data_IF_510832530986
#
_entry.id   IF_510832530986
#
_cell.length_a   1.000
_cell.length_b   1.000
_cell.length_c   1.000
_cell.angle_alpha   90.00
_cell.angle_beta   90.00
_cell.angle_gamma   90.00
#
_symmetry.space_group_name_H-M   'P 1'
#
loop_
_entity.id
_entity.type
_entity.pdbx_description
1 polymer ?
#
# COMPACT_ATOMS: atom_id res chain seq x y z
N UNK A 1 -43.87 -14.56 -25.83
CA UNK A 1 -43.94 -13.44 -24.90
C UNK A 1 -43.44 -13.82 -23.68
N UNK A 2 -42.30 -14.34 -23.19
CA UNK A 2 -41.74 -14.78 -22.14
C UNK A 2 -42.30 -13.43 -20.95
N UNK A 3 -43.04 -14.17 -19.90
CA UNK A 3 -43.24 -13.44 -18.79
C UNK A 3 -42.10 -12.94 -18.16
N UNK A 4 -42.34 -11.46 -17.96
CA UNK A 4 -41.13 -10.87 -16.91
C UNK A 4 -41.12 -11.86 -15.72
N UNK A 5 -40.03 -12.52 -15.41
CA UNK A 5 -39.59 -12.97 -14.36
C UNK A 5 -40.48 -12.39 -13.07
N UNK A 6 -41.94 -12.66 -12.36
CA UNK A 6 -41.93 -11.91 -10.71
C UNK A 6 -41.10 -11.73 -9.97
N UNK A 7 -41.22 -9.86 -9.81
CA UNK A 7 -40.52 -9.25 -8.80
C UNK A 7 -40.26 -10.08 -7.74
N UNK A 8 -38.84 -10.57 -7.10
CA UNK A 8 -38.75 -11.15 -5.97
C UNK A 8 -39.14 -10.02 -4.60
N UNK A 9 -40.43 -10.07 -4.32
CA UNK A 9 -40.58 -9.56 -3.25
C UNK A 9 -40.54 -9.59 -2.23
N UNK A 10 -39.81 -9.24 -1.38
CA UNK A 10 -39.37 -9.38 0.20
C UNK A 10 -40.64 -9.58 1.01
N UNK A 11 -40.85 -9.84 2.33
CA UNK A 11 -41.35 -9.38 2.92
C UNK A 11 -40.96 -7.64 3.54
N UNK A 12 -41.74 -6.54 3.59
CA UNK A 12 -41.39 -5.36 3.91
C UNK A 12 -40.58 -5.35 5.20
N UNK A 13 -40.60 -6.22 6.27
CA UNK A 13 -40.14 -5.60 7.41
C UNK A 13 -38.51 -6.16 7.33
N UNK A 14 -38.16 -7.49 6.49
CA UNK A 14 -37.54 -8.15 6.08
C UNK A 14 -36.00 -7.27 5.19
N UNK A 15 -37.32 -6.94 4.68
CA UNK A 15 -36.57 -5.72 2.97
C UNK A 15 -35.64 -4.35 4.17
N UNK A 16 -36.22 -3.84 4.62
CA UNK A 16 -36.19 -3.01 5.61
C UNK A 16 -34.61 -3.11 6.52
N UNK A 17 -34.83 -4.21 7.21
CA UNK A 17 -34.07 -4.72 8.11
C UNK A 17 -31.95 -4.87 7.32
N UNK A 18 -32.47 -5.83 6.07
CA UNK A 18 -31.49 -5.73 5.33
C UNK A 18 -31.15 -4.52 4.53
N UNK A 19 -31.80 -3.69 3.89
CA UNK A 19 -31.20 -2.64 3.44
C UNK A 19 -30.45 -1.74 4.24
N UNK A 20 -31.17 -1.61 5.45
CA UNK A 20 -30.20 -0.93 6.68
C UNK A 20 -28.77 -1.51 6.91
N UNK A 21 -28.49 -2.96 7.09
CA UNK A 21 -27.89 -3.52 7.36
C UNK A 21 -26.35 -3.90 5.99
N UNK A 22 -27.14 -3.53 4.73
CA UNK A 22 -26.13 -3.15 3.31
C UNK A 22 -25.55 -1.96 3.34
N UNK A 23 -26.23 -0.93 3.84
CA UNK A 23 -25.45 0.66 4.31
C UNK A 23 -24.63 0.41 4.63
N UNK A 24 -24.54 -0.11 5.93
CA UNK A 24 -23.45 -0.05 6.71
C UNK A 24 -22.18 -0.95 6.17
N UNK A 25 -22.90 -2.20 5.86
CA UNK A 25 -21.35 -2.85 4.59
C UNK A 25 -21.29 -2.13 3.92
N UNK A 26 -21.61 -1.09 2.92
CA UNK A 26 -21.34 -0.08 1.71
C UNK A 26 -20.19 0.68 2.03
N UNK A 27 -20.66 1.31 3.23
CA UNK A 27 -19.72 2.51 3.71
C UNK A 27 -18.80 2.07 5.11
N UNK A 28 -19.22 0.64 5.11
CA UNK A 28 -17.43 -0.03 5.48
C UNK A 28 -16.36 -0.09 4.40
N UNK A 29 -16.94 -0.85 3.03
CA UNK A 29 -16.39 -1.07 2.12
C UNK A 29 -15.36 0.40 1.70
N UNK A 30 -16.26 1.03 1.80
CA UNK A 30 -15.81 2.39 0.98
C UNK A 30 -14.59 2.97 1.73
N UNK A 31 -15.01 2.54 3.44
CA UNK A 31 -13.40 3.21 3.96
C UNK A 31 -12.44 2.15 3.49
N UNK A 32 -12.94 1.08 3.27
CA UNK A 32 -11.52 0.03 2.76
C UNK A 32 -10.83 0.23 1.79
N UNK A 33 -11.31 1.28 1.05
CA UNK A 33 -11.04 1.26 -0.54
C UNK A 33 -9.77 2.82 -0.39
N UNK A 34 -10.65 3.82 0.03
CA UNK A 34 -9.92 4.69 0.59
C UNK A 34 -8.72 4.72 1.19
N UNK A 35 -8.88 3.67 2.27
CA UNK A 35 -7.79 2.82 2.95
C UNK A 35 -6.41 2.27 1.89
N UNK A 36 -6.77 1.80 1.06
CA UNK A 36 -6.01 1.09 0.09
C UNK A 36 -4.97 2.29 -0.99
N UNK A 37 -6.36 3.44 -1.59
CA UNK A 37 -6.29 4.37 -2.21
C UNK A 37 -4.56 5.13 -1.23
N UNK A 38 -5.07 5.28 -0.37
CA UNK A 38 -4.00 6.35 0.47
C UNK A 38 -3.09 6.08 1.11
N UNK A 39 -2.66 4.82 1.39
CA UNK A 39 -1.62 3.78 1.67
C UNK A 39 -0.72 3.59 0.44
N UNK A 40 -1.50 3.47 -0.92
CA UNK A 40 -0.63 3.29 -1.98
C UNK A 40 0.17 4.43 -2.59
N UNK A 41 -0.53 5.79 -2.31
CA UNK A 41 -0.39 7.31 -2.57
C UNK A 41 0.91 7.22 -1.64
N UNK A 42 0.90 7.47 -0.43
CA UNK A 42 1.78 7.43 0.34
C UNK A 42 3.28 6.71 0.10
N UNK A 43 2.83 5.24 0.30
CA UNK A 43 3.95 4.39 -0.15
C UNK A 43 4.57 4.83 -1.60
N UNK A 44 3.92 5.23 -2.76
CA UNK A 44 4.55 5.26 -3.90
C UNK A 44 5.55 6.90 -3.52
N UNK A 45 5.05 7.78 -2.84
CA UNK A 45 6.05 9.28 -2.81
C UNK A 45 6.89 8.46 -1.74
N UNK A 46 7.01 7.41 -0.86
CA UNK A 46 7.78 7.40 -0.08
C UNK A 46 9.02 6.42 -0.91
N UNK A 47 8.76 5.79 -1.97
CA UNK A 47 9.55 4.75 -2.53
C UNK A 47 10.27 5.54 -3.68
N UNK A 48 9.32 6.62 -4.27
CA UNK A 48 9.92 7.72 -5.05
C UNK A 48 10.68 8.66 -4.57
N UNK A 49 10.54 9.05 -3.51
CA UNK A 49 12.12 10.21 -2.77
C UNK A 49 13.09 8.99 -2.32
N UNK A 50 12.68 7.87 -1.64
CA UNK A 50 13.53 7.03 -1.49
C UNK A 50 14.95 6.52 -2.45
N UNK A 51 13.78 6.69 -4.06
CA UNK A 51 14.40 6.25 -4.89
C UNK A 51 15.48 7.34 -5.22
N UNK A 52 14.87 8.53 -5.66
CA UNK A 52 15.37 9.68 -5.91
C UNK A 52 16.82 10.35 -5.48
N UNK A 53 16.42 9.98 -3.76
CA UNK A 53 18.03 10.09 -2.78
C UNK A 53 18.73 8.48 -3.28
N UNK A 54 18.57 7.70 -3.65
CA UNK A 54 19.20 7.02 -3.86
C UNK A 54 20.33 6.81 -5.11
N UNK A 55 19.67 7.24 -6.31
CA UNK A 55 20.08 7.77 -7.78
C UNK A 55 20.73 8.87 -7.75
N UNK A 56 20.25 10.13 -6.87
CA UNK A 56 20.99 11.46 -7.20
C UNK A 56 22.62 10.74 -6.37
N UNK A 57 22.29 9.48 -5.38
CA UNK A 57 23.70 9.63 -4.52
C UNK A 57 24.52 8.40 -6.06
N UNK A 58 23.87 7.34 -6.79
CA UNK A 58 24.49 6.72 -7.43
C UNK A 58 24.90 7.52 -8.86
N UNK A 59 24.30 8.25 -9.09
CA UNK A 59 24.80 8.75 -10.49
C UNK A 59 25.96 9.97 -11.01
N UNK A 60 26.08 10.16 -9.74
CA UNK A 60 27.58 11.34 -9.39
C UNK A 60 28.64 10.68 -8.88
N UNK A 61 28.37 9.40 -8.15
CA UNK A 61 29.41 8.23 -8.39
C UNK A 61 30.30 7.65 -9.47
N UNK A 62 29.17 7.64 -10.41
CA UNK A 62 29.77 7.54 -11.86
C UNK A 62 30.48 8.74 -12.70
N UNK A 63 29.94 9.65 -12.37
CA UNK A 63 30.23 11.02 -12.86
C UNK A 63 31.92 11.24 -12.29
N UNK A 64 31.78 11.62 -10.76
CA UNK A 64 32.60 12.06 -9.86
C UNK A 64 34.23 10.59 -10.36
N UNK A 65 33.74 9.36 -10.39
CA UNK A 65 35.41 8.85 -11.07
C UNK A 65 35.94 9.53 -12.46
N UNK A 66 35.12 10.02 -13.52
CA UNK A 66 35.38 10.63 -14.55
C UNK A 66 36.62 11.91 -14.54
N UNK A 67 36.01 12.73 -13.58
CA UNK A 67 36.79 14.05 -13.60
C UNK A 67 38.19 14.19 -12.48
N UNK A 68 38.40 12.88 -11.52
CA UNK A 68 39.34 12.95 -10.48
C UNK A 68 40.26 11.90 -11.27
N UNK A 69 40.02 11.15 -12.31
CA UNK A 69 40.89 10.53 -13.26
C UNK A 69 41.83 11.59 -14.32
N UNK A 70 40.93 13.16 -14.37
CA UNK A 70 41.76 13.73 -15.26
C UNK A 70 42.64 14.71 -14.66
N UNK A 71 42.32 15.11 -13.58
CA UNK A 71 43.46 15.98 -12.78
C UNK A 71 44.36 15.52 -12.33
N UNK A 72 44.50 13.92 -11.60
CA UNK A 72 45.32 13.33 -11.28
C UNK A 72 46.72 12.78 -12.57
N UNK A 73 45.95 13.31 -13.62
CA UNK A 73 46.67 12.81 -14.90
C UNK A 73 47.06 14.48 -15.62
N UNK A 74 46.82 15.48 -15.07
CA UNK A 74 47.26 16.84 -15.46
C UNK A 74 48.55 17.26 -14.44
N UNK A 75 48.25 16.54 -13.07
CA UNK A 75 49.47 16.71 -11.94
C UNK A 75 50.56 15.74 -12.40
N UNK A 76 50.27 14.79 -13.15
CA UNK A 76 51.32 13.84 -13.35
C UNK A 76 52.34 14.02 -14.75
N UNK A 77 51.67 14.70 -15.30
CA UNK A 77 52.32 15.41 -16.54
C UNK A 77 53.03 16.81 -16.52
N UNK A 78 53.05 17.22 -15.10
CA UNK A 78 54.07 18.50 -14.81
C UNK A 78 54.86 18.43 -13.65
N UNK A 79 55.36 16.58 -13.58
CA UNK A 79 56.61 16.58 -12.25
C UNK A 79 57.61 15.90 -13.60
N UNK A 80 57.92 15.84 -14.91
CA UNK A 80 59.01 15.87 -15.94
C UNK A 80 59.67 16.68 -16.54
N UNK A 81 60.27 18.15 -16.13
CA UNK A 81 61.12 19.24 -16.07
C UNK A 81 62.12 18.83 -15.11
N UNK A 82 63.22 18.54 -15.90
CA UNK A 82 64.40 18.25 -15.42
C UNK A 82 65.14 19.05 -14.28
N UNK A 83 66.06 18.11 -13.15
CA UNK A 83 67.05 18.75 -12.69
C UNK A 83 68.22 20.21 -13.04
N UNK A 84 67.48 21.02 -13.80
CA UNK A 84 68.00 22.50 -14.01
C UNK A 84 68.52 23.54 -12.71
N UNK A 85 69.70 23.93 -12.75
CA UNK A 85 70.21 25.01 -11.75
C UNK A 85 69.36 25.91 -11.03
N UNK A 86 69.80 25.87 -9.42
CA UNK A 86 69.01 26.36 -8.96
C UNK A 86 69.79 28.58 -9.23
N UNK A 87 69.20 29.37 -10.04
CA UNK A 87 69.57 30.62 -10.12
C UNK A 87 68.54 31.64 -9.97
N UNK A 88 68.45 32.45 -9.40
CA UNK A 88 67.67 33.81 -9.30
C UNK A 88 65.91 33.39 -8.89
N UNK A 89 65.63 33.77 -7.37
CA UNK A 89 64.32 34.27 -7.07
C UNK A 89 64.02 35.25 -8.00
N UNK A 90 62.70 35.16 -8.44
CA UNK A 90 62.05 36.50 -9.14
C UNK A 90 61.21 36.65 -8.11
N UNK A 91 60.94 38.19 -7.85
CA UNK A 91 59.83 38.86 -6.64
C UNK A 91 59.09 38.65 -7.07
N UNK A 92 58.23 38.36 -6.12
CA UNK A 92 56.67 37.92 -5.63
C UNK A 92 56.17 38.80 -7.08
N UNK A 93 54.80 38.30 -7.93
CA UNK A 93 53.72 38.89 -8.31
C UNK A 93 52.92 39.40 -7.42
N UNK A 94 52.62 40.49 -7.50
CA UNK A 94 51.57 41.57 -6.44
C UNK A 94 50.20 40.47 -6.22
N UNK A 95 49.85 40.37 -4.97
CA UNK A 95 48.75 39.98 -4.60
C UNK A 95 47.67 40.95 -5.40
N UNK A 96 47.34 40.64 -5.93
CA UNK A 96 45.91 41.52 -6.59
C UNK A 96 44.95 41.25 -5.69
N UNK A 97 44.70 41.99 -5.57
CA UNK A 97 43.52 42.25 -4.87
C UNK A 97 42.18 41.61 -5.26
N UNK A 98 41.44 40.87 -5.15
CA UNK A 98 39.89 40.59 -5.37
C UNK A 98 39.39 41.70 -4.38
N UNK A 99 39.87 42.94 -5.26
CA UNK A 99 38.12 43.86 -4.73
C UNK A 99 37.02 43.27 -4.66
N UNK A 100 36.10 43.42 -4.10
CA UNK A 100 34.82 43.47 -3.96
C UNK A 100 34.19 44.22 -5.46
N UNK A 101 34.20 43.26 -6.40
CA UNK A 101 33.63 43.91 -7.73
C UNK A 101 32.08 43.96 -7.64
N UNK A 102 31.46 45.09 -7.64
CA UNK A 102 30.27 45.23 -7.71
C UNK A 102 29.25 44.18 -8.47
N UNK A 103 28.17 43.41 -8.61
CA UNK A 103 27.71 42.12 -8.85
C UNK A 103 27.28 42.31 -10.56
N UNK A 104 27.74 43.79 -11.10
CA UNK A 104 27.51 44.39 -12.57
C UNK A 104 28.31 43.98 -13.66
N UNK A 105 30.00 43.32 -13.31
CA UNK A 105 30.51 42.70 -13.95
C UNK A 105 30.70 41.06 -14.04
N UNK A 106 29.22 40.77 -14.71
CA UNK A 106 29.19 39.40 -15.45
C UNK A 106 30.22 38.81 -16.18
N UNK A 107 31.62 38.34 -15.54
CA UNK A 107 32.31 37.55 -16.14
C UNK A 107 32.14 36.62 -16.92
N UNK A 108 31.73 36.52 -17.93
CA UNK A 108 31.49 35.22 -18.76
C UNK A 108 32.25 33.69 -18.76
N UNK A 109 33.54 34.07 -18.25
CA UNK A 109 34.56 32.79 -17.76
C UNK A 109 33.84 32.15 -16.74
N UNK A 110 33.03 32.90 -15.83
CA UNK A 110 32.23 31.89 -14.66
C UNK A 110 31.04 30.99 -14.60
N UNK A 111 30.56 31.11 -16.20
CA UNK A 111 29.36 30.48 -16.19
C UNK A 111 29.34 28.94 -15.77
N UNK A 112 29.79 28.20 -16.16
CA UNK A 112 30.02 26.36 -15.57
C UNK A 112 30.01 26.84 -14.31
N UNK A 113 30.86 27.52 -13.61
CA UNK A 113 30.73 27.31 -11.94
C UNK A 113 29.10 27.54 -11.52
N UNK A 114 28.82 28.81 -11.84
CA UNK A 114 27.89 29.43 -11.29
C UNK A 114 26.53 28.80 -11.82
N UNK A 115 26.49 27.99 -12.84
CA UNK A 115 25.29 27.05 -13.44
C UNK A 115 25.39 25.40 -12.65
N UNK A 116 26.40 25.04 -12.53
CA UNK A 116 26.96 24.28 -11.44
C UNK A 116 26.21 24.39 -9.81
N UNK A 117 26.68 25.81 -9.53
CA UNK A 117 25.76 25.97 -8.23
C UNK A 117 24.39 26.05 -8.11
N UNK A 118 23.84 27.23 -9.19
CA UNK A 118 22.04 26.90 -9.43
C UNK A 118 21.66 25.93 -9.66
N UNK A 119 22.14 25.17 -10.51
CA UNK A 119 21.68 23.38 -10.59
C UNK A 119 21.66 22.68 -8.89
N UNK A 120 23.09 23.20 -8.31
CA UNK A 120 22.97 22.27 -6.86
C UNK A 120 22.08 23.04 -5.62
N UNK A 121 21.88 24.14 -5.84
CA UNK A 121 20.82 25.09 -5.09
C UNK A 121 19.36 24.61 -5.41
N UNK A 122 19.25 24.60 -6.67
CA UNK A 122 17.41 24.21 -6.43
C UNK A 122 17.46 22.35 -6.44
N UNK A 123 18.31 21.73 -6.77
CA UNK A 123 18.70 20.61 -6.67
C UNK A 123 18.30 20.06 -4.99
N UNK A 124 19.24 21.02 -3.76
CA UNK A 124 19.12 20.63 -2.72
C UNK A 124 17.74 21.45 -1.95
N UNK A 125 17.10 22.43 -2.43
CA UNK A 125 15.86 22.60 -2.32
C UNK A 125 15.02 21.95 -2.83
N UNK A 126 14.92 20.93 -3.89
CA UNK A 126 13.91 20.54 -4.16
C UNK A 126 14.26 18.43 -3.33
N UNK A 127 15.00 18.60 -1.95
CA UNK A 127 15.54 17.84 -1.60
C UNK A 127 14.81 18.27 -0.08
N UNK A 128 13.53 18.99 -0.29
CA UNK A 128 12.60 19.45 0.87
C UNK A 128 11.17 19.73 0.11
N UNK A 129 10.73 19.63 0.93
CA UNK A 129 8.86 19.32 0.91
C UNK A 129 7.33 19.92 1.39
N UNK A 130 7.48 21.23 1.59
CA UNK A 130 6.41 21.83 2.48
C UNK A 130 5.36 21.04 2.41
N UNK A 131 5.00 20.72 3.90
CA UNK A 131 3.77 19.87 4.08
C UNK A 131 2.56 21.34 4.23
N UNK A 132 1.82 21.84 3.80
CA UNK A 132 0.91 23.00 3.75
C UNK A 132 -0.08 22.76 5.19
N UNK A 133 -0.44 21.79 5.41
CA UNK A 133 -1.30 21.37 6.47
C UNK A 133 -0.64 21.45 7.87
N UNK A 134 0.79 21.36 8.03
CA UNK A 134 1.45 21.36 9.02
C UNK A 134 2.21 22.56 9.27
N UNK A 135 2.34 23.74 8.12
CA UNK A 135 3.02 25.08 8.26
C UNK A 135 4.42 24.51 8.36
N UNK A 136 4.81 23.19 8.06
CA UNK A 136 6.24 23.08 7.94
C UNK A 136 7.54 22.53 7.07
N UNK A 137 8.53 22.42 6.56
CA UNK A 137 9.28 22.55 5.85
C UNK A 137 10.07 21.04 6.02
N UNK A 138 9.93 19.88 5.60
CA UNK A 138 10.57 18.52 5.81
C UNK A 138 11.63 18.00 5.46
N UNK A 139 12.48 18.00 5.34
CA UNK A 139 13.81 17.63 4.65
C UNK A 139 13.68 15.99 4.54
N UNK A 140 14.33 15.35 3.45
CA UNK A 140 14.52 14.53 2.65
C UNK A 140 14.83 13.09 3.58
N UNK A 141 15.79 13.49 4.25
CA UNK A 141 16.32 13.05 5.54
C UNK A 141 14.91 12.99 6.68
N UNK A 142 14.03 13.19 6.42
CA UNK A 142 13.03 13.03 7.50
C UNK A 142 11.93 12.43 6.91
N UNK A 143 12.00 12.27 5.68
CA UNK A 143 10.47 11.70 5.17
C UNK A 143 10.57 10.48 5.65
N UNK A 144 11.46 9.48 5.93
CA UNK A 144 11.18 8.00 6.19
C UNK A 144 10.49 8.11 7.54
N UNK A 145 10.83 8.99 8.64
CA UNK A 145 10.41 8.93 9.77
C UNK A 145 8.84 9.75 10.19
N UNK A 146 8.93 10.44 9.09
CA UNK A 146 7.58 11.45 8.84
C UNK A 146 6.35 10.74 8.12
N UNK A 147 7.02 10.34 6.96
CA UNK A 147 5.97 9.34 5.82
C UNK A 147 5.94 7.72 6.84
N UNK A 148 6.81 7.58 7.59
CA UNK A 148 6.94 6.33 8.34
C UNK A 148 5.26 6.68 9.42
N UNK A 149 5.49 7.79 10.26
CA UNK A 149 4.10 8.13 11.24
C UNK A 149 2.83 8.02 9.97
N UNK A 150 2.99 8.80 8.97
CA UNK A 150 1.25 8.80 8.02
C UNK A 150 1.22 7.62 7.87
N UNK A 151 2.13 6.51 7.11
CA UNK A 151 1.63 5.20 7.06
C UNK A 151 1.49 4.54 8.35
N UNK A 152 2.08 4.84 9.72
CA UNK A 152 1.60 4.08 10.72
C UNK A 152 -0.34 4.76 11.47
N UNK A 153 -0.69 5.48 11.06
CA UNK A 153 -1.52 6.36 11.00
C UNK A 153 -2.62 5.77 10.06
N UNK A 154 -2.38 6.17 8.98
CA UNK A 154 -2.92 4.99 7.85
C UNK A 154 -3.53 3.54 8.04
N UNK A 155 -2.24 2.90 8.41
CA UNK A 155 -2.41 1.70 9.09
C UNK A 155 -3.48 1.04 9.91
N UNK A 156 -3.34 1.86 10.91
CA UNK A 156 -4.11 1.82 11.88
C UNK A 156 -5.77 2.19 11.34
N UNK A 157 -5.72 3.17 11.06
CA UNK A 157 -7.29 3.18 10.16
C UNK A 157 -7.92 2.08 9.25
N UNK A 158 -6.77 1.80 8.29
CA UNK A 158 -7.02 0.32 7.58
C UNK A 158 -7.58 -1.14 8.19
N UNK A 159 -7.04 -0.46 9.53
CA UNK A 159 -6.92 -1.75 10.36
C UNK A 159 -8.33 -2.00 11.10
N UNK A 160 -8.66 -0.88 11.71
CA UNK A 160 -10.19 -0.92 12.23
C UNK A 160 -11.11 -1.16 11.18
N UNK A 161 -10.96 -0.30 9.94
CA UNK A 161 -12.10 -0.74 8.76
C UNK A 161 -11.93 -1.76 8.73
N UNK A 162 -11.45 -2.22 7.84
CA UNK A 162 -11.53 -3.96 7.97
C UNK A 162 -11.56 -4.75 9.20
N UNK A 163 -11.57 -4.51 10.20
CA UNK A 163 -12.34 -5.24 11.75
C UNK A 163 -13.73 -5.14 11.21
N UNK A 164 -13.83 -3.84 11.37
CA UNK A 164 -15.56 -3.64 11.44
C UNK A 164 -16.28 -4.37 10.35
N UNK A 165 -15.84 -4.18 8.89
CA UNK A 165 -16.10 -4.35 7.91
C UNK A 165 -16.17 -6.10 7.64
N UNK A 166 -15.52 -6.96 8.69
CA UNK A 166 -15.85 -8.24 9.01
C UNK A 166 -16.43 -8.57 9.81
N UNK A 167 -16.50 -7.53 10.90
CA UNK A 167 -17.70 -7.78 11.92
C UNK A 167 -19.32 -7.77 11.40
N UNK A 168 -18.85 -6.68 10.62
CA UNK A 168 -20.50 -6.61 9.99
C UNK A 168 -20.96 -7.55 9.51
N UNK A 169 -20.10 -8.56 8.22
CA UNK A 169 -20.27 -9.48 7.47
C UNK A 169 -20.87 -10.72 8.66
N UNK A 170 -19.86 -10.89 9.27
CA UNK A 170 -20.04 -12.31 10.30
C UNK A 170 -21.42 -12.06 10.83
N UNK A 171 -22.14 -10.92 11.23
CA UNK A 171 -23.46 -10.77 11.83
C UNK A 171 -24.33 -10.82 10.82
N UNK A 172 -24.11 -10.21 9.54
CA UNK A 172 -24.92 -10.24 8.25
C UNK A 172 -25.57 -11.74 8.16
N UNK A 173 -24.13 -12.86 8.04
CA UNK A 173 -24.44 -14.09 7.41
C UNK A 173 -25.08 -14.99 8.88
N UNK A 174 -24.85 -14.83 9.94
CA UNK A 174 -25.41 -15.06 11.47
C UNK A 174 -26.76 -14.94 11.32
N UNK A 175 -27.04 -13.41 10.99
CA UNK A 175 -28.40 -13.36 11.51
C UNK A 175 -29.72 -14.32 10.16
N UNK A 176 -29.05 -13.76 9.04
CA UNK A 176 -29.10 -14.74 7.88
C UNK A 176 -29.73 -16.03 8.14
N UNK A 177 -28.63 -16.77 8.64
CA UNK A 177 -29.18 -18.15 9.49
C UNK A 177 -29.66 -18.53 10.30
N UNK A 178 -29.81 -17.52 11.44
CA UNK A 178 -30.53 -17.36 12.66
C UNK A 178 -32.13 -17.14 12.36
N UNK A 179 -32.24 -16.16 11.09
CA UNK A 179 -33.80 -15.55 11.52
C UNK A 179 -34.81 -16.70 10.13
N UNK A 180 -34.03 -17.76 9.36
CA UNK A 180 -34.42 -18.33 8.41
C UNK A 180 -35.15 -17.70 7.33
N UNK A 181 -34.37 -16.54 7.22
CA UNK A 181 -35.34 -15.49 5.72
C UNK A 181 -35.08 -16.58 4.55
N UNK A 182 -36.42 -15.72 3.90
CA UNK A 182 -36.09 -16.31 2.53
C UNK A 182 -35.08 -16.82 1.45
N UNK A 183 -35.28 -17.63 0.66
CA UNK A 183 -34.25 -17.55 -0.49
C UNK A 183 -33.42 -16.60 -1.00
N UNK A 184 -34.65 -15.63 -1.58
CA UNK A 184 -34.80 -14.34 -1.98
C UNK A 184 -34.05 -13.54 -1.63
N UNK A 185 -33.79 -13.28 -0.12
CA UNK A 185 -33.38 -12.41 0.95
C UNK A 185 -31.98 -13.16 0.76
N UNK A 186 -31.50 -14.11 0.80
CA UNK A 186 -30.39 -14.64 0.94
C UNK A 186 -29.55 -14.77 -0.60
N UNK A 187 -29.97 -14.57 -1.13
CA UNK A 187 -29.82 -14.47 -2.80
C UNK A 187 -29.12 -13.24 -2.91
N UNK A 188 -30.37 -11.99 -2.49
CA UNK A 188 -30.28 -10.31 -2.53
C UNK A 188 -28.78 -10.54 -1.48
N UNK A 189 -28.77 -10.85 -0.40
CA UNK A 189 -27.28 -10.89 0.74
C UNK A 189 -26.22 -11.33 0.01
N UNK A 190 -26.60 -12.47 -0.40
CA UNK A 190 -25.23 -13.04 -1.12
C UNK A 190 -24.63 -12.12 -2.18
N UNK A 191 -25.55 -11.66 -2.98
CA UNK A 191 -25.21 -11.00 -4.33
C UNK A 191 -24.71 -9.91 -3.85
N UNK A 192 -25.09 -9.04 -2.54
CA UNK A 192 -24.27 -7.46 -2.46
C UNK A 192 -23.01 -8.08 -1.47
N UNK A 193 -22.92 -8.99 -1.27
CA UNK A 193 -21.92 -9.49 -0.11
C UNK A 193 -21.00 -9.56 -1.49
N UNK A 194 -20.99 -10.14 -2.56
CA UNK A 194 -20.12 -10.30 -3.81
C UNK A 194 -19.65 -8.77 -4.18
N UNK A 195 -21.09 -8.09 -4.34
CA UNK A 195 -20.75 -6.59 -5.21
C UNK A 195 -19.96 -5.82 -4.10
N UNK A 196 -20.07 -5.91 -2.78
CA UNK A 196 -19.20 -5.26 -1.90
C UNK A 196 -17.91 -5.35 -1.95
N UNK A 197 -17.50 -6.74 -2.34
CA UNK A 197 -15.94 -7.26 -2.36
C UNK A 197 -15.09 -6.76 -2.70
N UNK A 198 -14.18 -5.74 -2.86
CA UNK A 198 -12.89 -4.77 -3.60
C UNK A 198 -11.71 -5.91 -4.12
N UNK A 199 -11.53 -6.88 -3.49
CA UNK A 199 -10.40 -7.53 -4.06
C UNK A 199 -10.68 -9.04 -4.62
N UNK A 200 -12.17 -9.42 -4.44
CA UNK A 200 -11.91 -10.84 -5.28
C UNK A 200 -11.78 -11.05 -6.59
N UNK A 201 -11.07 -11.29 -6.99
CA UNK A 201 -10.79 -11.33 -8.84
C UNK A 201 -11.38 -11.93 -9.16
N UNK A 202 -12.51 -13.21 -8.29
CA UNK A 202 -13.18 -14.40 -8.49
C UNK A 202 -14.34 -14.42 -9.03
N UNK A 203 -15.06 -13.09 -9.14
CA UNK A 203 -16.30 -13.09 -9.44
C UNK A 203 -16.65 -13.27 -10.55
N UNK A 204 -15.39 -13.88 -11.87
CA UNK A 204 -15.82 -14.31 -12.76
C UNK A 204 -16.30 -15.53 -12.63
N UNK A 205 -16.67 -16.19 -11.62
CA UNK A 205 -17.61 -17.08 -11.78
C UNK A 205 -19.14 -16.68 -12.09
N UNK A 206 -19.20 -16.61 -13.79
CA UNK A 206 -20.58 -15.80 -14.20
C UNK A 206 -21.53 -16.80 -12.70
N UNK A 207 -22.08 -16.15 -12.63
CA UNK A 207 -23.76 -16.54 -12.09
C UNK A 207 -23.93 -17.44 -12.69
N UNK A 208 -24.05 -18.94 -12.37
CA UNK A 208 -24.21 -20.15 -12.39
C UNK A 208 -26.10 -20.10 -12.91
N UNK A 209 -26.13 -19.04 -13.82
CA UNK A 209 -27.42 -19.06 -14.40
C UNK A 209 -28.26 -20.23 -14.84
N UNK A 210 -28.28 -21.41 -14.31
CA UNK A 210 -28.39 -22.44 -14.49
C UNK A 210 -29.76 -22.69 -14.34
N UNK A 211 -30.55 -21.55 -14.16
CA UNK A 211 -32.34 -21.17 -13.93
C UNK A 211 -31.89 -19.63 -15.15
N UNK A 212 -31.44 -18.36 -15.85
CA UNK A 212 -31.75 -17.59 -16.23
C UNK A 212 -31.16 -17.48 -17.98
N UNK A 213 -29.98 -18.30 -18.40
CA UNK A 213 -29.29 -18.28 -19.43
C UNK A 213 -30.11 -19.96 -20.80
N UNK A 214 -30.58 -19.70 -21.78
CA UNK A 214 -30.46 -19.95 -22.80
C UNK A 214 -29.76 -21.43 -22.24
N UNK A 215 -30.39 -23.01 -22.68
CA UNK A 215 -29.10 -23.56 -22.50
C UNK A 215 -28.55 -24.13 -23.64
N UNK A 216 -28.60 -23.16 -24.97
CA UNK A 216 -27.30 -23.14 -26.06
C UNK A 216 -26.43 -22.14 -25.82
N UNK A 217 -26.40 -21.04 -24.98
CA UNK A 217 -25.41 -20.31 -24.31
C UNK A 217 -24.84 -20.77 -23.57
N UNK A 218 -25.48 -21.87 -22.64
CA UNK A 218 -24.31 -22.63 -21.69
C UNK A 218 -23.63 -23.53 -22.15
N UNK A 219 -23.90 -24.48 -23.19
CA UNK A 219 -22.98 -25.41 -24.17
C UNK A 219 -22.16 -24.35 -24.72
N UNK A 220 -22.25 -23.12 -25.48
CA UNK A 220 -21.16 -22.43 -26.16
C UNK A 220 -20.30 -22.39 -24.70
N UNK A 221 -20.69 -21.56 -23.65
CA UNK A 221 -20.09 -20.96 -22.60
C UNK A 221 -18.81 -22.19 -22.16
N UNK A 222 -19.78 -23.46 -21.64
CA UNK A 222 -19.13 -24.85 -21.60
C UNK A 222 -17.69 -25.42 -22.50
N UNK A 223 -17.85 -24.73 -23.99
CA UNK A 223 -17.30 -25.01 -24.77
C UNK A 223 -16.09 -24.14 -24.93
N UNK A 224 -16.43 -22.42 -24.85
CA UNK A 224 -15.24 -21.72 -24.37
C UNK A 224 -14.47 -21.71 -23.24
N UNK A 225 -14.75 -22.53 -22.02
CA UNK A 225 -13.79 -22.48 -20.69
C UNK A 225 -13.57 -23.89 -20.97
N UNK A 226 -13.93 -24.58 -21.72
CA UNK A 226 -12.53 -26.35 -21.90
C UNK A 226 -11.28 -25.70 -22.73
N UNK A 227 -11.89 -25.00 -24.02
CA UNK A 227 -10.58 -24.43 -24.33
C UNK A 227 -9.91 -23.24 -23.87
N UNK A 228 -10.41 -21.88 -22.91
CA UNK A 228 -9.66 -21.58 -22.10
C UNK A 228 -8.70 -22.85 -21.37
N UNK A 229 -7.50 -22.63 -21.13
CA UNK A 229 -6.39 -23.35 -20.74
C UNK A 229 -7.03 -23.61 -19.10
N UNK A 230 -7.02 -24.26 -18.26
CA UNK A 230 -6.97 -24.33 -16.94
C UNK A 230 -6.15 -23.66 -16.13
N UNK A 231 -4.75 -23.75 -17.09
CA UNK A 231 -3.82 -22.88 -16.64
C UNK A 231 -4.02 -21.79 -16.59
N UNK A 232 -4.30 -20.95 -17.99
CA UNK A 232 -4.23 -19.25 -17.67
C UNK A 232 -5.64 -18.90 -16.52
N UNK A 233 -6.24 -19.67 -16.17
CA UNK A 233 -7.59 -19.43 -15.08
C UNK A 233 -6.50 -19.54 -13.99
N UNK A 234 -5.88 -20.19 -13.38
CA UNK A 234 -5.00 -20.66 -12.18
C UNK A 234 -3.94 -19.59 -12.03
N UNK A 235 -3.44 -19.21 -13.59
CA UNK A 235 -2.09 -17.68 -13.47
C UNK A 235 -3.38 -16.86 -13.44
N UNK A 236 -3.98 -16.30 -13.69
CA UNK A 236 -4.86 -14.73 -13.50
C UNK A 236 -5.61 -15.03 -11.83
N UNK A 237 -5.55 -15.84 -11.64
CA UNK A 237 -5.97 -16.34 -9.93
C UNK A 237 -4.82 -15.98 -8.51
N UNK A 238 -3.93 -16.89 -9.13
CA UNK A 238 -2.09 -16.70 -8.49
C UNK A 238 -1.81 -14.99 -8.74
N UNK A 239 -1.90 -14.39 -9.80
CA UNK A 239 -1.83 -13.01 -9.97
C UNK A 239 -2.21 -12.28 -9.35
N UNK A 240 -3.71 -12.17 -9.51
CA UNK A 240 -4.72 -11.19 -8.94
C UNK A 240 -4.57 -11.43 -7.03
N UNK A 241 -4.15 -12.73 -6.46
CA UNK A 241 -3.86 -12.82 -5.48
C UNK A 241 -2.61 -12.39 -4.98
N UNK A 242 -1.69 -12.51 -5.70
CA UNK A 242 -0.29 -11.75 -5.70
C UNK A 242 -0.68 -10.51 -5.27
N UNK A 243 -0.78 -9.79 -6.47
CA UNK A 243 -1.19 -8.39 -6.48
C UNK A 243 -2.14 -7.92 -5.58
N UNK A 244 -2.87 -8.58 -4.85
CA UNK A 244 -3.66 -7.94 -3.72
C UNK A 244 -3.01 -7.78 -2.26
N UNK A 245 -1.81 -9.17 -2.13
CA UNK A 245 -1.04 -9.04 -0.95
C UNK A 245 0.39 -8.13 -1.04
N UNK A 246 0.53 -7.91 -2.17
CA UNK A 246 1.55 -6.77 -2.48
C UNK A 246 1.12 -5.74 -2.08
N UNK A 247 -0.35 -5.28 -2.42
CA UNK A 247 -1.17 -3.89 -1.86
C UNK A 247 -0.85 -3.56 -0.22
N UNK A 248 -1.35 -4.93 0.14
CA UNK A 248 -1.05 -4.51 2.23
C UNK A 248 0.22 -4.61 2.36
N UNK A 249 1.23 -5.15 1.88
CA UNK A 249 2.22 -5.25 1.96
C UNK A 249 3.53 -4.20 1.71
N UNK A 250 2.58 -3.03 1.01
CA UNK A 250 3.26 -2.03 0.44
C UNK A 250 3.73 -1.29 1.22
N UNK A 251 3.03 -0.40 2.59
CA UNK A 251 3.21 0.30 3.53
C UNK A 251 4.75 -0.48 4.01
N UNK A 252 4.54 -1.86 4.46
CA UNK A 252 6.11 -2.00 5.14
C UNK A 252 7.75 -2.17 3.82
N UNK A 253 6.86 -2.64 2.84
CA UNK A 253 8.11 -2.46 1.53
C UNK A 253 8.47 -1.03 1.77
N UNK A 254 7.77 -0.03 1.30
CA UNK A 254 7.68 1.30 1.33
C UNK A 254 8.74 1.91 2.40
N UNK A 255 8.63 1.02 3.71
CA UNK A 255 9.75 1.59 5.04
C UNK A 255 11.11 0.89 4.94
N UNK A 256 10.70 -0.35 4.15
CA UNK A 256 12.16 -1.48 4.24
C UNK A 256 12.91 -0.66 3.15
N UNK A 257 12.19 0.00 1.93
CA UNK A 257 13.16 0.73 1.07
C UNK A 257 13.52 2.00 1.52
N UNK A 258 13.13 2.59 2.62
CA UNK A 258 13.98 4.28 3.19
C UNK A 258 14.70 3.29 4.12
N UNK A 259 14.36 2.51 5.13
CA UNK A 259 15.26 1.82 5.73
C UNK A 259 16.75 1.10 5.13
N UNK A 260 16.46 0.72 3.89
CA UNK A 260 18.00 0.28 3.50
C UNK A 260 18.68 1.30 2.45
N UNK A 261 17.92 2.60 2.36
CA UNK A 261 18.70 3.39 1.97
C UNK A 261 19.35 4.57 2.53
N UNK A 262 18.63 4.35 4.05
CA UNK A 262 19.50 4.79 5.11
C UNK A 262 20.30 4.66 5.74
N UNK A 263 20.34 3.47 6.01
CA UNK A 263 21.79 2.39 6.16
C UNK A 263 22.75 2.38 5.54
N UNK A 264 22.24 2.39 3.79
CA UNK A 264 23.31 2.33 2.92
C UNK A 264 24.18 3.76 3.05
N UNK A 265 23.57 4.95 3.43
CA UNK A 265 24.09 5.59 3.47
C UNK A 265 25.08 6.30 4.05
N UNK A 266 24.84 5.60 5.32
CA UNK A 266 26.04 5.49 6.24
C UNK A 266 27.48 4.84 5.90
N UNK A 267 27.56 3.77 4.78
CA UNK A 267 28.33 3.29 4.65
C UNK A 267 29.07 3.27 3.47
N UNK A 268 28.41 3.74 2.80
CA UNK A 268 29.15 4.75 1.26
C UNK A 268 29.67 5.72 1.35
N UNK A 269 30.16 6.40 0.69
CA UNK A 269 31.02 7.55 0.52
C UNK A 269 29.84 8.67 -0.32
N UNK A 270 30.17 10.05 -0.18
CA UNK A 270 29.14 10.32 -1.26
C UNK A 270 29.73 11.64 -1.70
N UNK A 271 29.71 12.18 -3.67
CA UNK A 271 30.57 12.77 -3.82
C UNK A 271 29.65 14.47 -3.25
N UNK A 272 28.53 14.39 -3.10
CA UNK A 272 27.91 15.74 -2.08
C UNK A 272 29.00 16.37 -0.97
N UNK A 273 29.62 15.23 -0.19
CA UNK A 273 30.18 15.82 0.88
C UNK A 273 31.49 16.16 0.82
N UNK A 274 32.07 17.15 1.24
CA UNK A 274 33.28 17.59 1.53
C UNK A 274 34.44 17.01 1.67
N UNK A 275 34.40 15.52 2.72
CA UNK A 275 35.15 14.52 2.60
C UNK A 275 34.57 13.38 1.73
N UNK A 276 35.51 12.49 1.42
CA UNK A 276 35.26 11.53 0.81
C UNK A 276 35.17 10.23 1.48
N UNK A 277 35.37 10.37 3.12
CA UNK A 277 34.84 9.65 3.35
C UNK A 277 33.33 8.85 4.06
N UNK A 278 33.33 7.86 3.92
CA UNK A 278 32.06 7.10 4.57
C UNK A 278 31.47 7.91 5.54
N UNK A 279 29.94 8.15 5.57
CA UNK A 279 29.36 8.80 6.34
C UNK A 279 29.69 8.61 8.21
N UNK A 280 29.76 7.42 8.66
CA UNK A 280 29.93 6.96 9.84
C UNK A 280 31.31 7.22 10.73
N UNK A 281 31.68 7.11 9.70
CA UNK A 281 33.50 8.06 10.39
C UNK A 281 33.74 9.51 10.90
N UNK A 282 32.46 10.05 9.65
CA UNK A 282 32.60 11.21 9.82
C UNK A 282 31.26 11.99 10.78
N UNK A 283 30.48 10.77 10.94
CA UNK A 283 29.42 11.02 12.27
C UNK A 283 30.45 10.91 13.43
N UNK A 284 31.19 9.64 13.41
CA UNK A 284 31.71 9.48 14.44
C UNK A 284 32.86 10.15 15.40
N UNK A 285 33.73 11.00 14.49
CA UNK A 285 34.75 12.22 14.71
C UNK A 285 33.69 13.41 15.27
N UNK A 286 32.68 13.58 14.57
CA UNK A 286 31.94 14.90 15.27
C UNK A 286 30.77 14.36 16.51
N UNK A 287 31.01 12.71 17.25
CA UNK A 287 30.55 12.81 18.07
C UNK A 287 28.55 12.24 17.76
N UNK A 288 27.93 12.24 16.49
CA UNK A 288 27.07 12.36 16.17
C UNK A 288 26.46 11.46 16.07
N UNK A 289 27.41 10.20 15.89
CA UNK A 289 26.81 8.90 16.15
C UNK A 289 25.76 8.21 16.09
N UNK A 290 25.40 8.44 17.90
CA UNK A 290 24.00 7.98 18.26
C UNK A 290 22.93 8.55 17.76
N UNK A 291 23.00 9.62 17.43
CA UNK A 291 21.67 10.59 16.55
C UNK A 291 21.53 9.34 14.81
N UNK A 292 22.43 9.43 14.71
CA UNK A 292 22.11 8.77 13.23
C UNK A 292 21.15 6.57 13.61
N UNK A 293 22.05 6.62 14.53
CA UNK A 293 21.38 4.78 14.91
C UNK A 293 20.12 5.27 15.81
N UNK A 294 19.83 6.46 16.23
CA UNK A 294 18.68 6.51 17.06
C UNK A 294 17.46 6.77 16.59
N UNK A 295 18.04 7.27 14.51
CA UNK A 295 16.68 7.32 13.77
C UNK A 295 16.56 6.13 13.26
N UNK A 296 17.68 5.47 12.54
CA UNK A 296 17.52 3.93 11.90
C UNK A 296 16.53 3.01 13.31
N UNK A 297 16.91 3.25 14.34
CA UNK A 297 16.03 2.47 15.39
C UNK A 297 14.79 2.91 15.31
N UNK A 298 14.33 3.79 15.38
CA UNK A 298 13.61 4.81 15.12
C UNK A 298 12.29 4.12 13.99
N UNK A 299 12.88 3.90 12.82
CA UNK A 299 12.36 3.54 11.51
C UNK A 299 12.45 1.66 11.64
N UNK A 300 13.00 1.84 11.90
CA UNK A 300 12.91 0.34 12.14
C UNK A 300 11.90 -0.55 13.06
N UNK A 301 11.69 0.19 14.30
CA UNK A 301 10.60 0.38 15.19
C UNK A 301 9.55 0.54 14.25
N UNK A 302 9.31 2.03 13.51
CA UNK A 302 8.10 2.04 13.05
C UNK A 302 7.44 0.70 11.61
N UNK A 303 8.67 0.64 10.88
CA UNK A 303 8.53 -0.55 9.86
C UNK A 303 7.83 -2.00 10.76
N UNK A 304 8.23 -2.06 12.08
CA UNK A 304 7.95 -3.28 12.94
C UNK A 304 6.86 -3.42 13.37
N UNK A 305 6.28 -1.91 13.77
CA UNK A 305 4.59 -1.77 14.26
C UNK A 305 3.67 -1.70 13.03
N UNK A 306 3.83 -0.81 11.39
CA UNK A 306 3.23 -1.10 10.54
C UNK A 306 3.40 -2.45 9.58
N UNK A 307 4.32 -3.06 9.47
CA UNK A 307 4.07 -4.69 9.21
C UNK A 307 3.05 -5.53 10.05
N UNK A 308 3.26 -5.24 11.76
CA UNK A 308 2.15 -6.10 12.20
C UNK A 308 0.85 -5.48 12.52
N UNK A 309 0.70 -4.40 12.17
CA UNK A 309 -1.24 -4.08 11.91
C UNK A 309 -1.16 -4.29 10.40
N UNK A 310 -0.67 -4.20 9.49
CA UNK A 310 -1.21 -4.64 8.09
C UNK A 310 -1.22 -5.91 8.15
N UNK A 311 -0.08 -7.00 8.39
CA UNK A 311 -0.93 -8.51 8.65
C UNK A 311 -1.66 -8.59 9.37
N UNK A 312 -2.50 -7.97 10.55
CA UNK A 312 -3.33 -8.37 11.42
C UNK A 312 -4.39 -7.78 10.37
N UNK A 313 -4.73 -6.39 9.99
CA UNK A 313 -5.72 -5.91 8.76
C UNK A 313 -5.69 -7.39 8.00
N UNK A 314 -4.97 -7.74 6.87
CA UNK A 314 -4.87 -8.90 5.90
C UNK A 314 -5.74 -9.89 6.36
N UNK A 315 -5.12 -10.07 7.93
CA UNK A 315 -5.69 -11.27 8.87
C UNK A 315 -7.41 -11.30 8.69
N UNK A 316 -8.04 -9.98 8.73
CA UNK A 316 -9.73 -9.86 8.54
C UNK A 316 -10.23 -9.68 7.51
N UNK A 317 -9.07 -9.10 6.76
CA UNK A 317 -9.84 -9.70 5.19
C UNK A 317 -9.39 -11.00 4.37
N UNK A 318 -8.47 -11.71 4.78
CA UNK A 318 -8.96 -12.83 4.84
C UNK A 318 -10.36 -13.86 5.57
N UNK A 319 -10.47 -13.28 6.72
CA UNK A 319 -11.43 -13.94 7.40
C UNK A 319 -12.85 -13.11 6.78
N UNK A 320 -13.06 -12.22 5.83
CA UNK A 320 -14.03 -11.42 5.85
C UNK A 320 -14.37 -12.36 3.65
N UNK A 321 -13.39 -12.64 3.09
CA UNK A 321 -12.83 -13.48 2.14
C UNK A 321 -13.58 -15.07 2.41
N UNK A 322 -13.21 -15.65 3.60
CA UNK A 322 -13.77 -16.74 4.13
C UNK A 322 -15.19 -16.86 4.43
N UNK A 323 -15.51 -15.40 5.04
CA UNK A 323 -17.09 -15.79 5.18
C UNK A 323 -18.07 -15.43 4.47
N UNK A 324 -18.12 -14.66 2.73
CA UNK A 324 -18.47 -15.07 1.94
C UNK A 324 -18.20 -16.00 1.25
N UNK A 325 -17.26 -16.68 1.25
CA UNK A 325 -17.17 -18.20 0.50
C UNK A 325 -18.44 -19.22 1.54
N UNK A 326 -18.25 -19.30 2.28
CA UNK A 326 -19.66 -19.82 3.12
C UNK A 326 -20.44 -19.31 3.09
N UNK A 327 -21.24 -18.36 2.83
CA UNK A 327 -22.44 -17.89 2.50
C UNK A 327 -22.73 -18.41 0.53
N UNK A 328 -21.52 -18.47 -0.08
CA UNK A 328 -21.74 -19.26 -1.10
C UNK A 328 -21.96 -20.72 -0.73
N UNK A 329 -22.36 -21.16 0.16
CA UNK A 329 -22.19 -22.87 0.11
C UNK A 329 -23.55 -22.98 0.80
N UNK A 330 -24.50 -21.76 1.36
CA UNK A 330 -25.84 -22.08 1.55
C UNK A 330 -26.83 -22.66 0.44
N UNK A 331 -26.41 -23.60 -1.00
CA UNK A 331 -27.03 -24.47 -1.49
C UNK A 331 -27.38 -25.69 -0.08
N UNK A 332 -27.83 -25.79 0.75
CA UNK A 332 -28.60 -26.85 1.31
C UNK A 332 -29.70 -26.26 2.31
N UNK A 333 -30.95 -26.81 2.67
CA UNK A 333 -31.95 -26.41 3.64
C UNK A 333 -30.69 -26.75 5.32
N UNK A 334 -31.00 -26.12 5.57
CA UNK A 334 -30.49 -26.80 6.98
C UNK A 334 -31.67 -27.35 7.43
N UNK A 335 -31.68 -28.67 7.07
CA UNK A 335 -32.75 -29.77 7.90
C UNK A 335 -33.01 -29.16 9.10
N UNK A 336 -34.28 -29.46 9.31
CA UNK A 336 -35.21 -29.06 10.45
C UNK A 336 -34.38 -29.28 11.51
N UNK A 337 -33.17 -29.18 12.58
CA UNK A 337 -32.93 -29.87 13.53
C UNK A 337 -33.72 -29.39 14.65
N UNK A 338 -35.28 -29.35 14.51
CA UNK A 338 -36.60 -29.71 15.25
C UNK A 338 -37.38 -29.94 14.81
N UNK A 339 -37.26 -31.59 14.61
CA UNK A 339 -38.27 -32.45 15.20
C UNK A 339 -39.16 -31.54 16.74
N UNK A 340 -40.13 -31.06 16.44
CA UNK A 340 -40.45 -30.74 17.80
C UNK A 340 -40.98 -32.07 18.10
N UNK A 341 -40.80 -33.08 19.04
CA UNK A 341 -41.33 -34.42 19.12
C UNK A 341 -42.83 -34.16 19.36
N UNK A 342 -43.09 -34.94 18.08
CA UNK A 342 -44.83 -35.08 18.32
C UNK A 342 -45.52 -35.78 19.49
N UNK A 343 -44.92 -35.71 20.24
CA UNK A 343 -45.26 -35.78 21.57
C UNK A 343 -46.12 -35.39 22.51
N UNK A 344 -47.34 -34.19 21.88
CA UNK A 344 -48.47 -33.32 22.57
C UNK A 344 -49.75 -33.30 21.97
N UNK A 345 -49.76 -34.54 20.98
CA UNK A 345 -51.05 -34.59 20.65
C UNK A 345 -51.49 -36.38 21.08
N UNK A 346 -51.68 -36.81 22.17
CA UNK A 346 -52.35 -37.98 22.76
C UNK A 346 -53.35 -38.08 24.12
N UNK A 347 -54.09 -37.92 24.21
CA UNK A 347 -55.39 -38.02 25.38
C UNK A 347 -56.12 -36.87 26.21
N UNK A 348 -56.57 -35.82 25.50
CA UNK A 348 -58.00 -36.11 26.75
C UNK A 348 -58.98 -35.50 25.92
N UNK A 349 -59.74 -36.52 24.91
CA UNK A 349 -61.20 -36.15 24.48
C UNK A 349 -61.91 -36.75 26.52
N UNK A 350 -62.31 -35.38 26.80
CA UNK A 350 -63.49 -35.42 27.86
C UNK A 350 -64.92 -35.67 27.19
N UNK A 351 -65.60 -37.02 27.07
CA UNK A 351 -66.55 -37.12 26.63
C UNK A 351 -67.34 -36.65 28.02
N UNK A 352 -69.05 -35.41 27.26
CA UNK A 352 -69.66 -34.79 27.70
C UNK A 352 -70.49 -35.73 27.51
N UNK A 353 -71.19 -36.34 28.38
CA UNK A 353 -72.72 -36.85 28.40
C UNK A 353 -73.40 -36.03 28.91
N UNK A 354 -74.88 -36.01 28.62
CA UNK A 354 -75.71 -34.86 29.37
C UNK A 354 -76.54 -35.88 30.24
N UNK A 355 -76.94 -35.08 31.64
CA UNK A 355 -77.71 -35.96 32.61
C UNK A 355 -79.24 -36.17 31.71
N UNK A 356 -80.08 -37.58 31.75
CA UNK A 356 -81.31 -37.35 32.12
C UNK A 356 -81.96 -36.70 32.86
N UNK A 357 -83.29 -36.21 32.43
CA UNK A 357 -84.23 -35.35 33.09
C UNK A 357 -84.74 -35.86 34.21
#
# INVERSE_FOLDING_TARGET
>A
MESIPASITLDGGEQEYLDSRMRDLERASERSRWFYLVTSLISLLLISVSYNQFISWSRLMADGTRHVSVVANADRTRSTTAPGTFEDVPKAPAQDHCEERTFAEFNEKCWPDQMTLLQMKEWVSGLQFDLPYLGGRFSASDAGIVGGMLLLIASLWGYFALKRENHIVYFLIKDVAEFQFSEEARFYVRNQLYATQLFIGNHTRPFKSDNILDPSYRLYLKYKEKERSKVVKRIKEALTFVAANIVFGLPALALLGVLIVDASSLKYSSPFRASTEPLIRVLAEKGLLHQAYGRLAASALLLAIVARITYLAFKYQMGTIDLVRLSGKWKYPVVNFRAEPDNLRDGHTTDSTPPPS
#
